data_IF_630229398340
#
_entry.id   IF_630229398340
#
_cell.length_a   1.000
_cell.length_b   1.000
_cell.length_c   1.000
_cell.angle_alpha   90.00
_cell.angle_beta   90.00
_cell.angle_gamma   90.00
#
_symmetry.space_group_name_H-M   'P 1'
#
loop_
_entity.id
_entity.type
_entity.pdbx_description
1 polymer ?
#
# COMPACT_ATOMS: atom_id res chain seq x y z
N UNK A 1 -32.43 12.95 -6.98
CA UNK A 1 -32.27 14.05 -6.13
C UNK A 1 -31.83 13.68 -4.85
N UNK A 2 -30.37 13.75 -4.70
CA UNK A 2 -29.24 13.33 -2.91
C UNK A 2 -28.72 14.43 -3.20
N UNK A 3 -28.92 14.80 -1.87
CA UNK A 3 -28.49 16.26 -1.14
C UNK A 3 -26.99 16.60 -1.35
N UNK A 4 -26.38 17.48 -1.91
CA UNK A 4 -25.11 17.58 -1.60
C UNK A 4 -25.23 18.40 0.08
N UNK A 5 -24.05 17.76 0.78
CA UNK A 5 -24.02 18.20 2.18
C UNK A 5 -22.71 18.96 1.89
N UNK A 6 -22.59 20.31 1.90
CA UNK A 6 -21.67 21.28 2.27
C UNK A 6 -21.63 21.42 3.30
N UNK A 7 -20.38 20.70 4.31
CA UNK A 7 -20.41 21.11 5.81
C UNK A 7 -19.12 22.35 5.89
N UNK A 8 -19.34 23.67 6.03
CA UNK A 8 -18.25 24.70 5.95
C UNK A 8 -18.29 24.58 7.41
N UNK A 9 -17.24 23.70 7.91
CA UNK A 9 -16.05 24.03 9.10
C UNK A 9 -15.49 25.39 8.77
N UNK A 10 -15.50 26.20 9.22
CA UNK A 10 -14.34 27.30 9.59
C UNK A 10 -13.40 27.47 10.78
N UNK A 11 -12.30 27.37 10.79
CA UNK A 11 -11.28 26.78 11.58
C UNK A 11 -10.51 28.09 11.18
N UNK A 12 -9.96 28.67 12.10
CA UNK A 12 -8.64 30.01 11.69
C UNK A 12 -7.67 29.52 11.36
N UNK A 13 -7.27 30.82 10.85
CA UNK A 13 -5.76 31.01 9.74
C UNK A 13 -4.78 30.45 10.38
N UNK A 14 -4.40 29.32 11.14
CA UNK A 14 -2.92 29.51 12.06
C UNK A 14 -2.89 27.97 11.89
N UNK A 15 -3.32 26.91 11.42
CA UNK A 15 -2.81 25.16 10.82
C UNK A 15 -2.91 25.21 9.65
N UNK A 16 -1.36 24.50 9.47
CA UNK A 16 -1.30 23.83 8.17
C UNK A 16 -2.19 23.72 7.09
N UNK A 17 -2.44 24.16 6.01
CA UNK A 17 -3.41 24.50 5.02
C UNK A 17 -3.72 22.55 4.19
N UNK A 18 -3.35 21.60 5.28
CA UNK A 18 -3.64 20.12 4.33
C UNK A 18 -5.16 19.75 3.80
N UNK A 19 -5.24 20.22 2.72
CA UNK A 19 -6.55 20.15 1.96
C UNK A 19 -6.61 18.63 1.58
N UNK A 20 -6.84 18.05 2.49
CA UNK A 20 -7.05 16.01 2.09
C UNK A 20 -8.68 16.24 1.35
N UNK A 21 -8.43 16.01 0.40
CA UNK A 21 -9.15 15.45 -0.80
C UNK A 21 -9.54 14.29 -1.14
N UNK A 22 -10.60 13.68 -0.65
CA UNK A 22 -11.21 12.31 -1.44
C UNK A 22 -11.63 12.39 -2.31
N UNK A 23 -11.51 11.84 -3.73
CA UNK A 23 -12.24 11.63 -4.77
C UNK A 23 -11.67 11.25 -5.68
N UNK A 24 -12.87 10.33 -6.41
CA UNK A 24 -12.64 8.60 -6.96
C UNK A 24 -11.54 9.11 -8.29
N UNK A 25 -11.24 8.09 -9.02
CA UNK A 25 -10.19 7.83 -10.02
C UNK A 25 -10.73 8.62 -11.67
N UNK A 26 -10.10 9.57 -11.62
CA UNK A 26 -9.43 9.82 -13.52
C UNK A 26 -8.89 10.95 -13.41
N UNK A 27 -7.58 11.06 -14.12
CA UNK A 27 -6.72 12.06 -14.25
C UNK A 27 -6.95 13.38 -13.94
N UNK A 28 -8.51 14.03 -14.06
CA UNK A 28 -8.37 15.33 -14.05
C UNK A 28 -8.41 15.99 -13.44
N UNK A 29 -8.98 15.94 -12.20
CA UNK A 29 -9.26 16.78 -11.02
C UNK A 29 -8.07 16.78 -9.67
N UNK A 30 -7.43 15.87 -10.09
CA UNK A 30 -6.03 15.61 -9.34
C UNK A 30 -4.84 16.85 -10.03
N UNK A 31 -5.23 17.02 -11.10
CA UNK A 31 -3.89 17.71 -11.96
C UNK A 31 -3.95 19.15 -11.89
N UNK A 32 -4.80 19.27 -11.56
CA UNK A 32 -5.80 20.82 -11.71
C UNK A 32 -5.91 21.37 -10.34
N UNK A 33 -5.78 20.66 -9.30
CA UNK A 33 -5.49 21.05 -7.74
C UNK A 33 -4.19 21.25 -7.13
N UNK A 34 -3.54 20.46 -7.87
CA UNK A 34 -1.62 20.20 -7.20
C UNK A 34 -1.08 21.80 -8.63
N UNK A 35 -1.45 22.13 -9.48
CA UNK A 35 -0.88 23.38 -10.09
C UNK A 35 -1.28 24.26 -9.87
N UNK A 36 -2.31 25.00 -8.37
CA UNK A 36 -2.89 25.99 -7.79
C UNK A 36 -1.84 26.40 -7.59
N UNK A 37 -1.60 27.84 -7.87
CA UNK A 37 -0.53 29.02 -7.33
C UNK A 37 0.09 28.98 -5.71
N UNK A 38 -1.47 28.45 -5.35
CA UNK A 38 -1.48 28.95 -3.77
C UNK A 38 -1.04 27.23 -3.02
N UNK A 39 -0.56 26.61 -3.38
CA UNK A 39 0.01 24.90 -3.25
C UNK A 39 1.35 25.65 -2.71
N UNK A 40 1.91 25.27 -1.32
CA UNK A 40 3.23 25.45 -1.30
C UNK A 40 3.88 24.46 -0.74
N UNK A 41 3.24 23.23 -0.38
CA UNK A 41 3.56 21.88 -0.35
C UNK A 41 2.87 20.62 -0.71
N UNK A 42 3.72 19.44 -1.84
CA UNK A 42 2.51 18.40 -1.13
C UNK A 42 3.15 17.24 -1.19
N UNK A 43 2.08 15.96 -0.25
CA UNK A 43 2.30 14.59 -0.03
C UNK A 43 1.56 13.66 -0.92
N UNK A 44 2.48 12.60 -1.53
CA UNK A 44 1.94 11.83 -2.66
C UNK A 44 2.32 10.35 -2.00
N UNK A 45 1.26 9.38 -1.86
CA UNK A 45 1.09 7.86 -1.79
C UNK A 45 0.72 7.00 -2.65
N UNK A 46 0.97 5.78 -3.23
CA UNK A 46 1.24 5.03 -4.18
C UNK A 46 2.61 4.67 -5.28
N UNK A 47 1.43 4.55 -6.17
CA UNK A 47 2.34 3.58 -7.42
C UNK A 47 3.86 4.69 -7.62
N UNK A 48 5.02 4.56 -7.76
CA UNK A 48 6.21 4.91 -7.95
C UNK A 48 5.99 5.56 -9.61
N UNK A 49 5.66 4.48 -10.51
CA UNK A 49 5.37 4.96 -11.50
C UNK A 49 4.38 6.29 -11.66
N UNK A 50 3.53 6.49 -10.71
CA UNK A 50 2.39 7.38 -11.29
C UNK A 50 2.82 8.51 -10.28
N UNK A 51 3.60 8.49 -9.30
CA UNK A 51 3.91 9.48 -8.47
C UNK A 51 4.95 10.19 -9.40
N UNK A 52 5.62 9.49 -9.78
CA UNK A 52 6.90 10.33 -10.79
C UNK A 52 6.61 11.03 -11.87
N UNK A 53 4.81 10.15 -12.95
CA UNK A 53 4.35 11.20 -13.44
C UNK A 53 3.68 12.34 -13.37
N UNK A 54 3.20 12.06 -12.04
CA UNK A 54 2.56 13.76 -11.50
C UNK A 54 3.33 14.55 -10.85
N UNK A 55 4.87 14.12 -10.32
CA UNK A 55 5.57 15.01 -10.13
C UNK A 55 6.37 16.11 -11.35
N UNK A 56 6.56 15.16 -12.26
CA UNK A 56 7.09 15.51 -14.15
C UNK A 56 6.16 16.55 -14.45
N UNK A 57 4.55 16.53 -14.23
CA UNK A 57 3.73 17.34 -14.88
C UNK A 57 3.57 18.19 -14.06
N UNK A 58 3.14 18.13 -12.73
CA UNK A 58 3.80 19.54 -11.92
C UNK A 58 4.86 20.50 -12.25
N UNK A 59 5.90 19.63 -12.31
CA UNK A 59 6.99 20.49 -12.36
C UNK A 59 7.25 21.38 -13.81
N UNK A 60 6.64 20.67 -14.54
CA UNK A 60 6.62 21.27 -16.06
C UNK A 60 5.43 22.05 -16.03
N UNK A 61 4.33 21.97 -15.51
CA UNK A 61 3.22 22.56 -16.00
C UNK A 61 3.01 24.04 -14.67
N UNK A 62 3.74 24.13 -13.83
CA UNK A 62 3.37 24.85 -12.84
C UNK A 62 4.74 25.93 -13.07
N UNK A 63 6.09 25.82 -13.45
CA UNK A 63 7.26 25.98 -13.53
C UNK A 63 7.57 26.26 -12.10
N UNK A 64 7.57 25.72 -11.36
CA UNK A 64 7.47 26.50 -9.45
C UNK A 64 8.00 25.23 -8.98
N UNK A 65 9.40 24.98 -7.88
CA UNK A 65 9.37 24.66 -7.08
C UNK A 65 8.58 24.19 -5.97
N UNK A 66 7.91 22.86 -5.69
CA UNK A 66 7.22 23.03 -4.49
C UNK A 66 7.77 21.76 -3.65
N UNK A 67 7.99 22.31 -2.79
CA UNK A 67 8.29 20.87 -1.56
C UNK A 67 7.56 19.56 -1.64
N UNK A 68 7.93 18.44 -1.81
CA UNK A 68 7.15 17.54 -2.20
C UNK A 68 7.49 16.12 -1.41
N UNK A 69 6.64 15.55 -0.63
CA UNK A 69 7.12 14.57 0.09
C UNK A 69 6.75 13.15 -0.65
N UNK A 70 6.69 11.98 -0.90
CA UNK A 70 6.39 10.59 -1.54
C UNK A 70 6.53 9.50 -0.72
N UNK A 71 5.53 8.89 -0.51
CA UNK A 71 5.50 7.67 0.24
C UNK A 71 4.82 6.79 -1.06
N UNK A 72 6.09 5.59 -1.59
CA UNK A 72 6.17 4.75 -2.45
C UNK A 72 6.42 3.46 -1.81
N UNK A 73 6.10 2.29 -2.29
CA UNK A 73 6.09 1.30 -2.33
C UNK A 73 7.64 0.55 -2.47
N UNK A 74 7.46 -0.36 -1.10
CA UNK A 74 9.04 -0.61 -1.08
C UNK A 74 8.97 -2.37 -1.59
N UNK A 75 9.81 -2.61 -1.65
CA UNK A 75 10.11 -4.34 -1.39
C UNK A 75 11.15 -4.92 -0.37
N UNK A 76 10.25 -5.41 0.70
CA UNK A 76 10.81 -5.61 2.15
C UNK A 76 11.03 -7.01 2.29
N UNK A 77 12.57 -7.23 3.02
CA UNK A 77 12.91 -8.71 2.94
C UNK A 77 12.90 -8.82 4.47
N UNK A 78 12.94 -10.04 5.08
CA UNK A 78 12.76 -10.11 6.59
C UNK A 78 14.51 -11.65 6.47
N UNK A 79 15.41 -11.25 7.36
CA UNK A 79 15.85 -12.19 7.59
C UNK A 79 15.85 -13.37 9.05
N UNK A 80 15.98 -14.27 8.42
CA UNK A 80 15.52 -15.59 9.68
C UNK A 80 17.18 -16.14 10.13
N UNK A 81 17.04 -16.14 11.55
CA UNK A 81 18.53 -16.80 11.81
C UNK A 81 18.19 -17.75 12.40
N UNK A 82 19.21 -18.90 12.47
CA UNK A 82 18.69 -20.14 13.01
C UNK A 82 18.66 -19.94 14.69
N UNK A 83 18.65 -19.08 15.43
CA UNK A 83 18.45 -18.88 16.89
C UNK A 83 17.02 -18.42 17.02
N UNK A 84 16.19 -17.62 16.05
CA UNK A 84 15.26 -16.97 16.19
C UNK A 84 14.21 -18.60 16.57
N UNK A 85 13.23 -17.85 17.61
CA UNK A 85 12.03 -18.71 18.20
C UNK A 85 11.11 -18.76 16.94
N UNK A 86 10.76 -20.41 16.50
CA UNK A 86 10.06 -21.38 15.38
C UNK A 86 9.04 -20.60 15.46
N UNK A 87 7.79 -20.39 16.48
CA UNK A 87 7.00 -20.83 16.60
C UNK A 87 6.29 -19.09 16.22
N UNK A 88 7.07 -18.10 17.01
CA UNK A 88 7.10 -16.49 17.10
C UNK A 88 7.53 -16.24 15.76
N UNK A 89 8.43 -16.90 15.22
CA UNK A 89 8.58 -15.87 13.76
C UNK A 89 7.88 -16.71 13.07
N UNK A 90 7.26 -17.73 12.85
CA UNK A 90 6.42 -18.38 12.09
C UNK A 90 4.40 -17.60 12.15
N UNK A 91 4.47 -17.05 13.58
CA UNK A 91 3.33 -16.53 13.22
C UNK A 91 3.47 -15.04 12.65
N UNK A 92 4.99 -14.33 13.28
CA UNK A 92 5.12 -13.08 12.60
C UNK A 92 5.24 -12.76 11.07
N UNK A 93 5.60 -13.84 10.37
CA UNK A 93 5.59 -14.24 8.69
C UNK A 93 4.26 -14.09 8.33
N UNK A 94 3.56 -14.83 8.68
CA UNK A 94 2.40 -15.38 8.22
C UNK A 94 0.94 -13.86 8.25
N UNK A 95 1.55 -13.44 9.50
CA UNK A 95 0.61 -12.20 9.97
C UNK A 95 1.06 -11.10 8.87
N UNK A 96 2.39 -10.95 8.34
CA UNK A 96 2.86 -9.68 7.62
C UNK A 96 3.01 -9.80 6.09
N UNK A 97 3.27 -11.48 6.14
CA UNK A 97 2.98 -11.50 4.28
C UNK A 97 1.12 -11.99 3.82
N UNK A 98 0.52 -12.67 4.79
CA UNK A 98 -0.94 -12.59 3.99
C UNK A 98 -1.82 -11.72 4.98
N UNK A 99 -1.25 -10.87 5.65
CA UNK A 99 -1.74 -9.65 6.34
C UNK A 99 -2.56 -8.46 5.26
N UNK A 100 -4.18 -8.12 5.59
CA UNK A 100 -5.09 -8.03 4.33
C UNK A 100 -4.33 -8.16 3.38
N UNK A 101 -4.39 -9.70 2.85
CA UNK A 101 -4.01 -10.00 1.36
C UNK A 101 -2.58 -9.45 0.87
N UNK A 102 -1.64 -8.92 1.50
CA UNK A 102 -0.51 -8.58 1.25
C UNK A 102 -0.37 -7.26 0.61
N UNK A 103 -1.61 -6.21 0.93
CA UNK A 103 -1.87 -4.93 0.47
C UNK A 103 -0.91 -4.14 1.14
N UNK A 104 -0.07 -4.06 1.87
CA UNK A 104 0.15 -3.16 2.72
C UNK A 104 1.71 -2.90 2.24
N UNK A 105 2.31 -1.48 2.15
CA UNK A 105 3.59 -0.87 1.77
C UNK A 105 4.63 -1.77 2.73
N UNK A 106 4.21 -2.19 4.28
CA UNK A 106 4.93 -3.39 5.46
C UNK A 106 4.85 -4.30 4.98
N UNK A 107 4.24 -5.28 4.00
CA UNK A 107 4.05 -6.44 3.25
C UNK A 107 5.54 -7.18 3.43
N UNK A 108 6.02 -8.02 3.87
CA UNK A 108 7.10 -8.44 3.42
C UNK A 108 7.07 -9.09 2.19
N UNK A 109 8.24 -9.50 1.24
CA UNK A 109 7.94 -9.39 -0.53
C UNK A 109 9.17 -10.79 -0.54
N UNK A 110 10.01 -10.98 0.47
CA UNK A 110 11.26 -11.75 0.23
C UNK A 110 11.69 -12.02 1.81
N UNK A 111 11.93 -13.25 2.28
CA UNK A 111 12.49 -14.08 2.96
C UNK A 111 13.75 -14.65 2.82
N UNK A 112 14.48 -14.40 3.79
CA UNK A 112 15.86 -14.93 3.50
C UNK A 112 16.17 -15.77 4.86
N UNK A 113 16.25 -17.08 4.65
CA UNK A 113 16.33 -18.17 5.54
C UNK A 113 18.16 -18.22 5.83
N UNK A 114 18.41 -18.47 7.11
CA UNK A 114 19.90 -18.71 7.03
C UNK A 114 20.59 -19.78 7.39
N UNK A 115 21.48 -20.72 6.42
CA UNK A 115 21.96 -22.19 6.54
C UNK A 115 20.64 -23.07 5.87
N UNK A 116 19.70 -23.47 6.71
CA UNK A 116 18.45 -24.61 6.25
C UNK A 116 17.19 -24.10 6.35
N UNK A 117 16.57 -24.01 5.15
CA UNK A 117 15.05 -23.65 4.52
C UNK A 117 14.32 -24.60 4.98
N UNK A 118 14.33 -25.77 4.40
CA UNK A 118 13.42 -27.09 5.07
C UNK A 118 12.43 -26.69 6.04
N UNK A 119 12.93 -26.92 7.30
CA UNK A 119 12.22 -26.87 8.81
C UNK A 119 11.21 -25.46 8.85
N UNK A 120 11.26 -24.69 8.37
CA UNK A 120 10.80 -23.17 8.32
C UNK A 120 9.74 -23.20 7.18
N UNK A 121 10.17 -23.52 5.77
CA UNK A 121 8.97 -23.46 4.96
C UNK A 121 7.88 -24.59 5.25
N UNK A 122 8.39 -26.04 5.22
CA UNK A 122 6.90 -27.20 6.10
C UNK A 122 6.17 -26.43 6.55
N UNK A 123 7.00 -25.88 8.01
CA UNK A 123 5.95 -25.15 9.32
C UNK A 123 5.33 -23.80 8.59
N UNK A 124 5.45 -23.16 7.55
CA UNK A 124 5.15 -22.28 6.77
C UNK A 124 4.11 -22.59 6.10
N UNK A 125 4.29 -23.42 5.20
CA UNK A 125 3.01 -24.22 4.35
C UNK A 125 1.64 -24.32 5.06
N UNK A 126 2.12 -25.36 6.14
CA UNK A 126 1.14 -25.85 7.72
C UNK A 126 0.61 -24.46 7.85
N UNK A 127 0.95 -23.63 8.15
CA UNK A 127 -0.05 -22.47 8.83
C UNK A 127 -0.73 -21.15 7.38
N UNK A 128 -0.10 -21.79 6.28
CA UNK A 128 -0.50 -21.01 5.23
C UNK A 128 -1.70 -21.73 4.62
N UNK A 129 -1.94 -22.96 4.90
CA UNK A 129 -3.11 -24.02 4.31
C UNK A 129 -4.31 -23.52 5.53
N UNK A 130 -4.46 -23.80 6.54
CA UNK A 130 -5.00 -23.17 6.99
C UNK A 130 -5.92 -21.95 7.57
N UNK A 131 -5.32 -20.68 6.43
CA UNK A 131 -5.54 -19.39 6.44
C UNK A 131 -7.22 -19.76 5.83
N UNK A 132 -8.03 -19.05 6.52
CA UNK A 132 -9.58 -19.14 5.64
C UNK A 132 -9.15 -18.21 4.32
N UNK A 133 -9.83 -18.04 3.70
CA UNK A 133 -10.02 -16.99 2.61
C UNK A 133 -11.31 -16.43 2.30
N UNK A 134 -11.87 -14.96 2.89
CA UNK A 134 -13.26 -14.82 2.65
C UNK A 134 -13.40 -13.60 2.36
N UNK A 135 -14.66 -13.01 1.95
CA UNK A 135 -15.23 -11.51 2.48
C UNK A 135 -14.77 -10.93 3.82
N UNK A 136 -14.06 -9.63 3.98
CA UNK A 136 -13.51 -9.24 4.85
C UNK A 136 -14.18 -8.33 6.13
N UNK A 137 -16.03 -9.40 5.73
CA UNK A 137 -16.97 -8.94 6.47
C UNK A 137 -17.55 -10.35 7.30
N UNK A 138 -16.79 -11.38 6.61
CA UNK A 138 -17.01 -12.80 7.77
C UNK A 138 -16.74 -12.82 8.72
N UNK A 139 -16.75 -13.25 9.99
CA UNK A 139 -16.02 -13.09 11.31
C UNK A 139 -14.94 -14.08 11.56
N UNK A 140 -14.58 -14.88 10.55
CA UNK A 140 -13.88 -16.09 10.52
C UNK A 140 -12.94 -16.04 9.53
N UNK A 141 -12.87 -14.73 8.41
CA UNK A 141 -11.53 -14.48 7.72
C UNK A 141 -10.62 -14.53 8.18
N UNK A 142 -9.78 -14.96 7.60
CA UNK A 142 -8.25 -14.75 7.88
C UNK A 142 -7.60 -13.96 6.82
N UNK A 143 -8.14 -14.16 6.00
CA UNK A 143 -7.21 -13.34 4.53
C UNK A 143 -8.75 -13.12 3.60
N UNK A 144 -8.77 -11.54 3.49
CA UNK A 144 -9.57 -10.81 2.91
C UNK A 144 -9.21 -10.70 0.95
N UNK A 145 -10.06 -10.11 0.01
CA UNK A 145 -10.27 -10.12 -1.23
C UNK A 145 -9.04 -8.83 -1.72
N UNK A 146 -8.43 -8.89 -2.75
CA UNK A 146 -7.74 -7.96 -3.61
C UNK A 146 -8.79 -6.97 -3.94
N UNK A 147 -8.07 -5.93 -4.07
CA UNK A 147 -8.70 -4.63 -4.16
C UNK A 147 -9.32 -4.82 -5.96
N UNK A 148 -9.05 -5.42 -7.10
CA UNK A 148 -9.90 -5.58 -8.48
C UNK A 148 -9.14 -6.38 -8.62
N UNK A 149 -10.20 -7.15 -9.81
CA UNK A 149 -9.60 -7.84 -10.35
C UNK A 149 -8.78 -8.12 -11.79
N UNK A 150 -7.68 -6.92 -12.18
CA UNK A 150 -7.02 -6.47 -12.72
C UNK A 150 -5.53 -7.27 -11.87
N UNK A 151 -5.85 -7.00 -10.20
CA UNK A 151 -4.64 -7.51 -9.56
C UNK A 151 -4.72 -8.83 -9.37
N UNK A 152 -5.60 -9.52 -9.06
CA UNK A 152 -5.88 -10.98 -9.29
C UNK A 152 -5.21 -11.42 -10.35
N UNK A 153 -5.13 -11.30 -11.91
CA UNK A 153 -4.93 -11.87 -12.68
C UNK A 153 -3.42 -11.56 -12.85
N UNK A 154 -3.02 -10.56 -13.02
CA UNK A 154 -1.61 -10.32 -12.58
C UNK A 154 -0.71 -10.51 -11.88
N UNK A 155 -1.30 -11.14 -10.45
CA UNK A 155 -0.30 -12.09 -9.58
C UNK A 155 0.16 -13.96 -9.83
N UNK A 156 -1.03 -14.07 -10.83
CA UNK A 156 -0.63 -15.97 -10.98
C UNK A 156 0.38 -15.95 -12.13
N UNK A 157 0.69 -14.21 -13.09
CA UNK A 157 1.68 -14.88 -14.02
C UNK A 157 2.95 -14.70 -13.97
N UNK A 158 3.03 -14.03 -12.86
CA UNK A 158 4.55 -13.22 -12.75
C UNK A 158 5.37 -14.57 -11.51
N UNK A 159 4.50 -15.48 -10.78
CA UNK A 159 4.96 -16.34 -10.09
C UNK A 159 5.45 -17.66 -10.45
N UNK A 160 5.00 -18.09 -11.67
CA UNK A 160 4.93 -19.29 -12.14
C UNK A 160 5.95 -18.96 -13.26
N UNK A 161 7.15 -17.87 -13.77
CA UNK A 161 8.02 -17.30 -13.83
C UNK A 161 9.40 -16.98 -13.32
N UNK A 162 9.65 -17.68 -11.80
CA UNK A 162 10.80 -17.89 -11.27
C UNK A 162 11.02 -18.70 -10.86
#
# INVERSE_FOLDING_TARGET
>A
MMRNIESSVSVPDSQLLTKTSRYSSHSVNFGFRLASPSSSSIVLSGALSVIMLMIFKVYISALKLVRSMSNMRAKNHDIVIPDANTEITINALVAVDFGTAGQRCMALSTIVFVRNSKPWEEKLLERAKVLKVSAGTEPNADLGLVISKKVHGSTFHKQATQ
#
